data_IF_205027525042
#
_entry.id   IF_205027525042
#
_cell.length_a   1.000
_cell.length_b   1.000
_cell.length_c   1.000
_cell.angle_alpha   90.00
_cell.angle_beta   90.00
_cell.angle_gamma   90.00
#
_symmetry.space_group_name_H-M   'P 1'
#
loop_
_entity.id
_entity.type
_entity.pdbx_description
1 polymer ?
#
# COMPACT_ATOMS: atom_id res chain seq x y z
N UNK A 1 -1.62 -1.10 19.62
CA UNK A 1 -0.19 -1.60 19.45
C UNK A 1 0.47 -2.17 18.33
N UNK A 2 1.07 -2.06 17.54
CA UNK A 2 1.41 -2.89 15.95
C UNK A 2 1.63 -4.00 16.37
N UNK A 3 0.73 -5.02 15.52
CA UNK A 3 0.88 -5.94 14.77
C UNK A 3 1.46 -6.53 14.32
N UNK A 4 1.72 -6.09 12.74
CA UNK A 4 2.89 -6.38 12.27
C UNK A 4 4.52 -6.26 12.87
N UNK A 5 5.13 -7.22 12.84
CA UNK A 5 6.22 -7.32 13.37
C UNK A 5 7.85 -6.29 12.23
N UNK A 6 8.40 -5.75 12.78
CA UNK A 6 8.98 -4.60 11.97
C UNK A 6 10.23 -5.33 10.70
N UNK A 7 10.76 -6.85 11.07
CA UNK A 7 11.71 -7.46 10.45
C UNK A 7 11.21 -8.25 9.40
N UNK A 8 9.71 -8.77 9.21
CA UNK A 8 9.22 -9.41 8.19
C UNK A 8 9.00 -8.11 6.98
N UNK A 9 8.73 -6.61 7.46
CA UNK A 9 8.27 -5.94 6.44
C UNK A 9 9.74 -5.20 5.80
N UNK A 10 10.47 -5.23 6.86
CA UNK A 10 12.17 -4.69 6.24
C UNK A 10 12.13 -5.61 5.24
N UNK A 11 12.20 -7.00 5.27
CA UNK A 11 12.50 -7.97 4.08
C UNK A 11 11.55 -7.70 2.66
N UNK A 12 10.14 -7.47 3.05
CA UNK A 12 9.29 -6.86 1.72
C UNK A 12 10.16 -5.77 1.03
N UNK A 13 10.25 -4.84 1.83
CA UNK A 13 11.18 -3.71 1.04
C UNK A 13 12.41 -4.08 0.03
N UNK A 14 13.03 -5.02 0.50
CA UNK A 14 14.11 -5.34 0.25
C UNK A 14 14.07 -6.20 -0.96
N UNK A 15 13.29 -7.38 -0.76
CA UNK A 15 12.43 -7.88 -2.01
C UNK A 15 11.97 -7.35 -3.46
N UNK A 16 11.59 -5.88 -2.87
CA UNK A 16 11.08 -4.92 -4.00
C UNK A 16 12.02 -4.66 -4.21
N UNK A 17 13.50 -4.44 -4.03
CA UNK A 17 14.37 -3.68 -4.85
C UNK A 17 15.51 -2.94 -3.86
N UNK A 18 15.11 -2.78 -2.72
CA UNK A 18 15.43 -2.00 -2.16
C UNK A 18 16.88 -2.67 -1.13
N UNK A 19 18.08 -1.70 -1.62
CA UNK A 19 19.30 -1.92 -1.62
C UNK A 19 19.54 -1.55 0.43
N UNK A 20 19.36 -0.46 0.39
CA UNK A 20 19.04 0.05 2.06
C UNK A 20 17.49 0.48 2.42
N UNK A 21 17.49 0.17 3.55
CA UNK A 21 16.07 0.25 4.09
C UNK A 21 15.92 1.01 5.96
N UNK A 22 16.18 2.31 5.82
CA UNK A 22 15.52 2.86 7.20
C UNK A 22 14.76 2.35 7.76
N UNK A 23 14.92 2.79 9.01
CA UNK A 23 14.06 2.20 10.34
C UNK A 23 12.45 2.85 10.02
N UNK A 24 12.49 4.41 10.08
CA UNK A 24 11.49 5.21 9.76
C UNK A 24 10.38 4.10 8.34
N UNK A 25 11.42 4.39 6.75
CA UNK A 25 10.45 3.69 6.05
C UNK A 25 9.88 2.46 6.31
N UNK A 26 10.16 1.50 6.82
CA UNK A 26 10.01 0.30 7.87
C UNK A 26 8.81 0.33 8.78
N UNK A 27 8.85 1.65 9.38
CA UNK A 27 7.42 1.45 10.31
C UNK A 27 6.69 2.16 9.19
N UNK A 28 6.91 2.82 8.43
CA UNK A 28 5.77 3.78 7.30
C UNK A 28 4.66 2.65 6.54
N UNK A 29 6.17 1.67 5.94
CA UNK A 29 5.10 0.93 5.27
C UNK A 29 4.45 -0.49 6.56
N UNK A 30 4.50 -0.52 7.59
CA UNK A 30 4.58 -1.42 8.44
C UNK A 30 3.12 -1.09 8.74
N UNK A 31 2.80 0.44 9.07
CA UNK A 31 1.80 1.33 9.11
C UNK A 31 0.24 1.13 8.45
N UNK A 32 0.89 1.32 6.59
CA UNK A 32 0.26 1.38 5.39
C UNK A 32 -0.33 -0.22 5.48
N UNK A 33 0.52 -1.15 5.46
CA UNK A 33 0.05 -2.44 5.88
C UNK A 33 -1.01 -2.87 6.91
N UNK A 34 -0.82 -2.58 8.10
CA UNK A 34 -2.15 -2.45 9.47
C UNK A 34 -3.31 -2.10 8.50
N UNK A 35 -3.34 -0.44 8.08
CA UNK A 35 -4.41 0.51 7.72
C UNK A 35 -4.98 -0.49 6.47
N UNK A 36 -4.41 -1.08 5.38
CA UNK A 36 -5.13 -1.82 4.48
C UNK A 36 -5.81 -2.82 4.73
N UNK A 37 -4.86 -3.68 6.12
CA UNK A 37 -5.30 -5.21 6.44
C UNK A 37 -6.56 -4.95 7.06
N UNK A 38 -6.98 -4.01 8.03
CA UNK A 38 -7.91 -3.98 8.54
C UNK A 38 -8.92 -3.30 7.35
N UNK A 39 -9.07 -2.10 7.03
CA UNK A 39 -9.76 -2.40 5.80
C UNK A 39 -10.30 -3.24 4.70
N UNK A 40 -9.34 -4.28 4.80
CA UNK A 40 -9.70 -5.74 4.08
C UNK A 40 -10.60 -6.54 5.00
N UNK A 41 -10.18 -6.82 6.07
CA UNK A 41 -10.83 -7.12 7.36
C UNK A 41 -12.32 -6.63 7.34
N UNK A 42 -12.54 -5.46 7.76
CA UNK A 42 -14.03 -4.72 7.85
C UNK A 42 -15.10 -4.92 6.62
N UNK A 43 -14.30 -4.96 5.39
CA UNK A 43 -14.86 -5.32 4.16
C UNK A 43 -15.51 -7.22 4.18
N UNK A 44 -14.55 -7.80 4.45
CA UNK A 44 -14.87 -9.12 4.89
C UNK A 44 -15.89 -9.87 5.72
N UNK A 45 -15.56 -8.88 6.40
CA UNK A 45 -16.83 -9.23 8.25
C UNK A 45 -18.16 -8.31 7.45
N UNK A 46 -17.59 -7.47 6.54
CA UNK A 46 -19.51 -7.10 5.59
C UNK A 46 -20.16 -8.12 5.02
N UNK A 47 -19.50 -8.43 4.08
CA UNK A 47 -19.59 -9.43 2.86
C UNK A 47 -20.22 -10.58 3.32
N UNK A 48 -19.47 -11.27 4.63
CA UNK A 48 -19.94 -12.35 5.47
C UNK A 48 -21.05 -11.93 5.99
N UNK A 49 -20.98 -11.42 6.83
CA UNK A 49 -22.61 -10.13 7.39
C UNK A 49 -23.85 -10.32 6.41
N UNK A 50 -23.38 -9.78 4.95
CA UNK A 50 -24.30 -9.66 4.20
C UNK A 50 -24.89 -11.05 3.79
N UNK A 51 -24.06 -11.81 3.88
CA UNK A 51 -24.53 -13.58 3.61
C UNK A 51 -25.24 -14.74 4.46
N UNK A 52 -25.17 -13.60 5.53
CA UNK A 52 -25.87 -14.16 6.95
C UNK A 52 -24.91 -15.04 7.27
N UNK A 53 -23.61 -15.54 7.23
CA UNK A 53 -22.76 -16.17 7.40
C UNK A 53 -22.00 -15.75 9.20
N UNK A 54 -21.72 -16.45 9.66
CA UNK A 54 -21.12 -16.24 11.39
C UNK A 54 -19.48 -16.48 10.86
N UNK A 55 -19.50 -17.22 9.89
CA UNK A 55 -18.31 -17.86 10.12
C UNK A 55 -17.17 -16.77 8.68
N UNK A 56 -16.23 -16.06 9.16
CA UNK A 56 -15.35 -15.68 7.93
C UNK A 56 -14.41 -16.64 6.71
N UNK A 57 -14.62 -16.78 5.49
CA UNK A 57 -13.93 -17.72 4.79
C UNK A 57 -12.90 -16.91 3.75
N UNK A 58 -12.08 -17.43 3.34
CA UNK A 58 -11.17 -17.83 2.18
C UNK A 58 -11.66 -16.63 1.20
N UNK A 59 -13.24 -16.85 0.65
CA UNK A 59 -13.65 -16.49 -0.34
C UNK A 59 -14.23 -14.82 0.12
N UNK A 60 -14.37 -14.76 1.27
CA UNK A 60 -14.80 -13.05 1.92
C UNK A 60 -13.61 -12.42 1.59
N UNK A 61 -11.96 -12.79 2.41
CA UNK A 61 -11.44 -11.85 2.22
C UNK A 61 -10.87 -11.75 0.82
N UNK A 62 -10.81 -12.73 -0.07
CA UNK A 62 -10.66 -12.49 -1.50
C UNK A 62 -11.37 -11.89 -2.09
N UNK A 63 -12.31 -11.54 -2.25
CA UNK A 63 -13.60 -10.91 -2.72
C UNK A 63 -13.22 -9.27 -2.01
N UNK A 64 -12.87 -9.25 -0.62
CA UNK A 64 -12.96 -7.90 -0.34
C UNK A 64 -11.47 -7.25 -0.63
N UNK A 65 -10.66 -8.10 -0.79
CA UNK A 65 -8.98 -7.60 -1.48
C UNK A 65 -9.28 -7.11 -2.77
N UNK A 66 -10.11 -8.15 -3.38
CA UNK A 66 -10.26 -7.61 -4.85
C UNK A 66 -11.12 -6.69 -5.36
N UNK A 67 -12.26 -5.78 -4.05
CA UNK A 67 -12.82 -4.69 -4.64
C UNK A 67 -12.00 -3.69 -3.59
N UNK A 68 -11.43 -3.82 -3.16
CA UNK A 68 -10.20 -2.76 -2.54
C UNK A 68 -8.91 -2.49 -3.11
N UNK A 69 -8.65 -3.58 -4.20
CA UNK A 69 -7.27 -3.66 -5.05
C UNK A 69 -7.44 -2.62 -5.40
N UNK A 70 -6.38 -1.33 -5.47
CA UNK A 70 -6.04 -0.32 -6.10
C UNK A 70 -6.55 -0.81 -7.83
N UNK A 71 -6.97 -0.12 -8.16
CA UNK A 71 -6.64 -0.08 -9.56
C UNK A 71 -5.52 0.48 -10.04
N UNK A 72 -4.71 0.33 -10.58
CA UNK A 72 -3.44 0.35 -11.01
C UNK A 72 -3.43 1.92 -11.27
N UNK A 73 -3.86 3.13 -10.86
CA UNK A 73 -4.00 4.38 -11.32
C UNK A 73 -2.18 4.67 -11.86
N UNK A 74 -2.31 4.53 -13.40
CA UNK A 74 -1.46 5.07 -14.12
C UNK A 74 -1.14 6.65 -12.83
N UNK A 75 0.48 6.19 -12.72
CA UNK A 75 1.05 7.68 -11.53
C UNK A 75 0.81 9.31 -12.13
N UNK A 76 0.52 9.13 -13.42
CA UNK A 76 0.39 10.39 -14.05
C UNK A 76 -0.33 11.66 -13.74
N UNK A 77 -1.66 11.19 -12.72
CA UNK A 77 -2.39 12.05 -12.42
C UNK A 77 -2.27 13.00 -11.33
N UNK A 78 -1.07 12.64 -10.06
CA UNK A 78 -0.90 13.93 -9.22
C UNK A 78 0.54 14.68 -9.38
N UNK A 79 0.29 14.70 -10.63
CA UNK A 79 1.87 16.11 -10.42
C UNK A 79 1.18 17.44 -10.56
N UNK A 80 0.23 17.62 -10.07
CA UNK A 80 -0.38 18.81 -9.76
C UNK A 80 -0.32 19.33 -8.05
N UNK A 81 0.44 18.87 -7.13
CA UNK A 81 0.88 20.03 -6.17
C UNK A 81 2.75 20.22 -6.73
N UNK A 82 2.04 21.27 -7.37
CA UNK A 82 2.90 22.65 -7.61
C UNK A 82 4.48 22.75 -6.90
N UNK A 83 5.42 22.11 -6.31
CA UNK A 83 6.11 22.01 -5.70
C UNK A 83 7.58 21.34 -5.71
N UNK A 84 7.48 20.44 -7.05
CA UNK A 84 8.82 19.61 -7.93
C UNK A 84 9.67 19.34 -9.00
N UNK A 85 8.97 21.19 -9.65
CA UNK A 85 9.86 21.46 -10.54
C UNK A 85 11.29 21.91 -10.36
N UNK A 86 12.01 21.49 -9.96
CA UNK A 86 13.22 21.82 -9.58
C UNK A 86 14.01 21.97 -10.96
N UNK A 87 14.60 23.41 -11.35
CA UNK A 87 14.84 23.87 -12.69
C UNK A 87 16.24 22.92 -13.53
N UNK A 88 16.54 22.11 -13.11
CA UNK A 88 18.04 21.46 -13.24
C UNK A 88 18.16 20.77 -15.12
N UNK A 89 16.63 20.27 -15.24
CA UNK A 89 16.23 19.97 -16.70
C UNK A 89 16.88 20.62 -18.11
N UNK A 90 16.94 21.81 -17.65
CA UNK A 90 16.82 23.01 -19.01
C UNK A 90 18.42 23.31 -19.74
N UNK A 91 19.55 22.67 -18.87
CA UNK A 91 20.65 22.71 -19.19
C UNK A 91 21.61 21.55 -19.97
N UNK A 92 21.03 20.88 -21.00
CA UNK A 92 21.84 20.15 -21.57
C UNK A 92 21.31 19.75 -22.88
N UNK A 93 20.19 20.87 -23.88
CA UNK A 93 20.28 21.27 -25.06
C UNK A 93 20.79 22.43 -25.36
N UNK A 94 21.67 22.63 -25.38
CA UNK A 94 22.43 23.66 -26.05
C UNK A 94 24.12 23.34 -26.07
N UNK A 95 24.60 22.52 -27.53
CA UNK A 95 24.70 23.12 -28.36
C UNK A 95 26.64 23.83 -28.60
#
# INVERSE_FOLDING_TARGET
MPELFVAPVRRLLRRGGAERVGSTGTLYLRKALEEYALRIGEEAVRICNEDGRKILRAADVEEATRRLRPRARTFEADQSSTLFRSPVRRLMKRG
#
